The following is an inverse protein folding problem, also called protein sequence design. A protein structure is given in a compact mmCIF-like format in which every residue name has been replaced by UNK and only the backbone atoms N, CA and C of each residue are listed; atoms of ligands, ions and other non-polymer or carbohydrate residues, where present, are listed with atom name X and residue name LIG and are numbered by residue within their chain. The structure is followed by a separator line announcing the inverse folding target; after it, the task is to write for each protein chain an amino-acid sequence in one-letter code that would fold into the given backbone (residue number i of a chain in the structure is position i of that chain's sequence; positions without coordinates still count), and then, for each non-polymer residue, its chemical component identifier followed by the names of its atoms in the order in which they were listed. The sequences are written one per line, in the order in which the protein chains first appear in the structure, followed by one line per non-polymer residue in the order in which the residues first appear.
data_IF_288425492601
#
_entry.id   IF_288425492601
#
_cell.length_a   1.000
_cell.length_b   1.000
_cell.length_c   1.000
_cell.angle_alpha   90.00
_cell.angle_beta   90.00
_cell.angle_gamma   90.00
#
_symmetry.space_group_name_H-M   'P 1'
#
loop_
_entity.id
_entity.type
_entity.pdbx_description
1 polymer ?
#
# COMPACT_ATOMS: atom_id res chain seq x y z
N UNK A 1 15.06 35.66 3.71
CA UNK A 1 13.98 34.86 3.13
C UNK A 1 14.15 33.73 3.66
N UNK A 2 12.89 33.15 4.72
CA UNK A 2 12.58 32.27 5.00
C UNK A 2 13.03 30.79 4.74
N UNK A 3 13.83 30.35 4.79
CA UNK A 3 14.40 28.34 4.54
C UNK A 3 12.59 27.83 5.01
N UNK A 4 11.87 27.98 3.88
CA UNK A 4 11.04 26.39 4.20
C UNK A 4 11.73 25.10 3.94
N UNK A 5 12.49 25.36 5.10
CA UNK A 5 13.27 23.58 5.46
C UNK A 5 11.63 22.70 4.27
N UNK A 6 12.05 22.19 3.76
CA UNK A 6 11.15 21.30 2.86
C UNK A 6 11.32 19.83 3.85
N UNK A 7 10.57 19.82 5.02
CA UNK A 7 10.34 18.90 5.73
C UNK A 7 9.70 17.96 5.21
N UNK A 8 10.52 16.60 4.34
CA UNK A 8 9.98 15.66 3.94
C UNK A 8 9.17 14.78 5.22
N UNK A 9 8.26 13.86 4.75
CA UNK A 9 7.21 13.17 5.47
C UNK A 9 8.04 11.67 5.54
N UNK A 10 9.21 11.17 4.71
CA UNK A 10 9.74 10.15 4.86
C UNK A 10 11.75 10.65 4.78
N UNK A 11 12.44 9.85 5.85
CA UNK A 11 13.71 9.97 5.70
C UNK A 11 14.49 10.22 4.33
N UNK A 12 15.10 10.78 4.31
CA UNK A 12 15.85 11.29 2.48
C UNK A 12 16.64 10.49 2.66
N UNK A 13 17.33 9.94 3.70
CA UNK A 13 18.82 9.27 3.71
C UNK A 13 18.12 7.72 3.21
N UNK A 14 16.99 7.69 4.11
CA UNK A 14 16.43 5.93 4.03
C UNK A 14 16.04 5.63 2.16
N UNK A 15 15.56 6.84 1.27
CA UNK A 15 14.73 6.71 0.49
C UNK A 15 16.33 6.53 -0.59
N UNK A 16 17.24 7.37 -0.21
CA UNK A 16 18.14 7.03 -1.02
C UNK A 16 18.61 5.84 -0.82
N UNK A 17 18.97 5.41 0.38
CA UNK A 17 20.07 3.62 0.39
C UNK A 17 19.30 3.22 -0.03
N UNK A 18 17.80 3.05 0.17
CA UNK A 18 16.83 2.38 -1.42
C UNK A 18 17.45 2.24 -2.93
N UNK A 19 17.03 3.22 -2.88
CA UNK A 19 17.35 3.62 -4.35
C UNK A 19 18.78 2.86 -4.98
N UNK A 20 19.87 3.13 -4.17
CA UNK A 20 21.01 2.65 -4.56
C UNK A 20 21.56 0.98 -4.00
N UNK A 21 19.95 0.65 -4.02
CA UNK A 21 20.12 -1.16 -3.78
C UNK A 21 20.45 -1.61 -5.05
N UNK A 22 19.72 -0.49 -6.41
CA UNK A 22 19.77 -0.38 -7.77
C UNK A 22 21.32 -0.76 -7.94
N UNK A 23 22.01 -0.98 -9.01
CA UNK A 23 23.58 -1.21 -9.27
C UNK A 23 23.83 -0.60 -10.06
N UNK A 24 22.46 -0.40 -10.83
CA UNK A 24 22.65 0.74 -11.64
C UNK A 24 22.23 2.44 -11.43
N UNK A 25 21.86 2.60 -10.38
CA UNK A 25 21.93 3.87 -9.82
C UNK A 25 22.70 4.39 -9.23
N UNK A 26 23.69 5.27 -10.14
CA UNK A 26 25.49 6.06 -9.34
C UNK A 26 24.96 7.15 -8.32
N UNK A 27 25.28 8.22 -8.92
CA UNK A 27 25.17 9.24 -7.91
C UNK A 27 23.95 9.75 -7.83
N UNK A 28 23.09 10.45 -7.53
CA UNK A 28 21.32 10.63 -6.88
C UNK A 28 21.62 12.36 -6.34
N UNK A 29 20.93 13.06 -7.21
CA UNK A 29 21.12 14.32 -6.96
C UNK A 29 20.09 14.53 -5.80
N UNK A 30 20.61 15.90 -5.13
CA UNK A 30 19.95 16.14 -3.80
C UNK A 30 18.26 16.06 -3.40
N UNK A 31 17.89 16.92 -4.78
CA UNK A 31 16.41 16.72 -5.11
C UNK A 31 15.81 15.52 -5.51
N UNK A 32 16.24 14.40 -5.89
CA UNK A 32 15.73 13.34 -6.30
C UNK A 32 15.22 12.72 -5.31
N UNK A 33 15.40 12.38 -4.16
CA UNK A 33 14.95 11.68 -3.04
C UNK A 33 13.65 12.55 -2.33
N UNK A 34 13.71 13.65 -2.40
CA UNK A 34 13.17 14.57 -1.88
C UNK A 34 11.35 14.54 -2.67
N UNK A 35 11.92 14.18 -4.08
CA UNK A 35 10.49 14.34 -4.65
C UNK A 35 9.60 12.80 -4.63
N UNK A 36 11.01 12.00 -4.58
CA UNK A 36 10.54 10.25 -4.36
C UNK A 36 9.71 10.09 -3.03
N UNK A 37 9.95 11.44 -2.02
CA UNK A 37 9.54 11.33 -0.88
C UNK A 37 8.05 11.59 -0.99
N UNK A 38 7.42 12.68 -1.47
CA UNK A 38 6.09 13.02 -2.18
C UNK A 38 5.64 12.20 -2.71
N UNK A 39 6.16 11.77 -3.65
CA UNK A 39 5.50 10.35 -4.43
C UNK A 39 5.06 9.67 -3.62
N UNK A 40 5.96 8.99 -2.82
CA UNK A 40 5.78 7.60 -1.95
C UNK A 40 4.47 8.07 -0.83
N UNK A 41 4.28 9.43 -0.92
CA UNK A 41 2.93 9.57 0.39
C UNK A 41 1.86 9.96 -0.43
N UNK A 42 2.14 10.22 -1.67
CA UNK A 42 0.60 10.24 -2.76
C UNK A 42 0.86 8.36 -3.19
N UNK A 43 1.21 7.82 -3.08
CA UNK A 43 1.63 6.18 -3.99
C UNK A 43 0.88 5.46 -2.27
N UNK A 44 1.27 6.23 -1.25
CA UNK A 44 0.35 4.91 -0.08
C UNK A 44 -0.90 5.58 0.44
N UNK A 45 -1.08 6.77 0.26
CA UNK A 45 -2.58 7.36 0.40
C UNK A 45 -3.80 6.79 -1.17
N UNK A 46 -2.74 6.36 -2.76
CA UNK A 46 -3.62 5.82 -3.33
C UNK A 46 -3.85 4.33 -3.18
N UNK A 47 -2.97 3.35 -2.48
CA UNK A 47 -2.79 2.32 -2.16
C UNK A 47 -3.30 1.79 -1.20
N UNK A 48 -3.74 2.48 -0.04
CA UNK A 48 -4.93 2.57 1.25
C UNK A 48 -6.31 2.64 0.36
N UNK A 49 -6.54 3.64 -0.01
CA UNK A 49 -7.84 3.93 -0.89
C UNK A 49 -7.89 3.15 -1.39
N UNK A 50 -7.32 2.37 -2.41
CA UNK A 50 -7.59 1.38 -2.99
C UNK A 50 -8.80 0.23 -2.49
N UNK A 51 -7.23 -0.10 -1.30
CA UNK A 51 -7.43 -1.36 -0.23
C UNK A 51 -8.54 -1.24 0.33
N UNK A 52 -9.08 0.46 0.68
CA UNK A 52 -10.60 0.43 1.65
C UNK A 52 -11.81 0.49 0.68
N UNK A 53 -11.48 0.52 -0.77
CA UNK A 53 -13.04 0.60 -2.08
C UNK A 53 -13.39 -0.96 -1.55
N UNK A 54 -11.99 -1.83 -2.03
CA UNK A 54 -12.57 -3.34 -2.19
C UNK A 54 -12.73 -3.68 -0.49
N UNK A 55 -12.29 -3.09 0.55
CA UNK A 55 -12.60 -3.33 1.97
C UNK A 55 -14.26 -3.01 2.18
N UNK A 56 -14.76 -2.24 1.39
CA UNK A 56 -15.61 -1.52 1.93
C UNK A 56 -16.85 -2.49 0.77
N UNK A 57 -16.86 -2.62 -0.64
CA UNK A 57 -17.48 -3.58 -1.41
C UNK A 57 -18.00 -4.92 -1.02
N UNK A 58 -16.72 -5.73 0.39
CA UNK A 58 -17.05 -6.36 0.41
C UNK A 58 -17.81 -6.65 1.79
N UNK A 59 -18.40 -5.49 2.25
CA UNK A 59 -19.00 -4.87 3.36
C UNK A 59 -18.06 -5.04 4.71
N UNK A 60 -16.85 -5.57 4.67
CA UNK A 60 -16.27 -5.54 5.62
C UNK A 60 -16.11 -4.00 6.19
N UNK A 61 -15.90 -3.63 7.41
CA UNK A 61 -15.31 -2.56 8.26
C UNK A 61 -13.92 -2.70 8.57
N UNK A 62 -13.20 -3.50 8.51
CA UNK A 62 -11.63 -3.65 9.10
C UNK A 62 -11.00 -4.21 7.86
N UNK A 63 -9.92 -3.42 7.19
CA UNK A 63 -8.95 -3.76 6.40
C UNK A 63 -8.05 -4.97 6.75
N UNK A 64 -7.76 -5.63 5.78
CA UNK A 64 -7.30 -7.28 6.02
C UNK A 64 -6.06 -7.92 4.51
N UNK A 65 -5.17 -8.24 4.92
CA UNK A 65 -4.36 -8.27 3.64
C UNK A 65 -4.84 -8.59 2.66
N UNK A 66 -5.54 -9.71 2.29
CA UNK A 66 -6.22 -9.99 1.24
C UNK A 66 -7.42 -9.02 0.52
N UNK A 67 -7.81 -8.57 1.15
CA UNK A 67 -8.07 -6.34 0.73
C UNK A 67 -6.87 -5.98 -0.17
N UNK A 68 -5.90 -5.46 0.23
CA UNK A 68 -4.75 -5.59 -0.60
C UNK A 68 -4.56 -6.25 -1.66
N UNK A 69 -4.38 -7.47 -1.25
CA UNK A 69 -4.10 -8.81 -2.52
C UNK A 69 -5.28 -8.15 -3.87
N UNK A 70 -6.74 -8.35 -2.95
CA UNK A 70 -7.46 -7.96 -4.49
C UNK A 70 -7.45 -6.59 -4.79
N UNK A 71 -7.24 -5.71 -4.29
CA UNK A 71 -6.67 -4.18 -4.93
C UNK A 71 -5.16 -3.95 -5.72
N UNK A 72 -4.77 -5.27 -5.47
CA UNK A 72 -3.18 -5.20 -6.39
C UNK A 72 -3.60 -5.81 -7.61
N UNK A 73 -4.62 -6.97 -7.47
CA UNK A 73 -4.95 -8.18 -8.51
C UNK A 73 -6.12 -7.40 -9.58
N UNK A 74 -6.84 -6.21 -9.37
CA UNK A 74 -7.42 -5.82 -9.87
C UNK A 74 -7.09 -4.29 -10.49
N UNK A 75 -6.14 -3.84 -10.11
CA UNK A 75 -5.68 -2.63 -10.14
C UNK A 75 -3.97 -2.52 -10.94
N UNK A 76 -4.29 -2.40 -12.60
CA UNK A 76 -3.25 -2.17 -13.22
C UNK A 76 -1.66 -1.58 -13.00
N UNK A 77 -2.10 -0.36 -12.28
CA UNK A 77 -1.41 0.57 -12.03
C UNK A 77 -0.65 0.17 -10.71
N UNK A 78 -1.07 -0.56 -10.31
CA UNK A 78 -0.07 -1.42 -8.90
C UNK A 78 0.35 -3.27 -9.56
N UNK A 79 0.47 -3.02 -10.69
CA UNK A 79 0.72 -4.44 -10.95
C UNK A 79 2.33 -5.19 -10.44
N UNK A 80 3.20 -4.20 -10.80
CA UNK A 80 4.47 -4.26 -9.79
C UNK A 80 4.40 -5.10 -8.54
N UNK A 81 3.06 -5.08 -7.43
CA UNK A 81 3.00 -5.61 -6.45
C UNK A 81 2.67 -6.74 -6.67
N UNK A 82 2.10 -7.81 -7.50
CA UNK A 82 1.31 -8.89 -7.65
C UNK A 82 2.03 -10.32 -6.85
N UNK A 83 3.70 -10.44 -7.56
CA UNK A 83 4.90 -11.12 -6.70
C UNK A 83 4.50 -11.07 -5.56
N UNK A 84 4.48 -9.75 -4.71
CA UNK A 84 4.50 -9.62 -3.31
C UNK A 84 3.51 -10.10 -2.51
N UNK A 85 2.05 -10.13 -3.41
CA UNK A 85 0.85 -9.95 -2.34
C UNK A 85 0.02 -11.45 -2.53
N UNK A 86 1.07 -12.69 -4.24
CA UNK A 86 0.91 -13.51 -4.16
C UNK A 86 0.16 -15.03 -2.80
N UNK A 87 0.84 -15.12 -2.08
CA UNK A 87 0.94 -15.46 -0.97
C UNK A 87 -0.15 -15.19 -0.16
N UNK A 88 -0.61 -13.88 -0.40
CA UNK A 88 -1.60 -14.16 0.73
C UNK A 88 -2.74 -14.58 0.42
N UNK A 89 -3.62 -15.41 1.48
CA UNK A 89 -4.46 -15.79 1.65
C UNK A 89 -5.82 -14.99 1.61
N UNK A 90 -6.78 -15.34 0.56
CA UNK A 90 -7.95 -14.82 0.84
C UNK A 90 -8.94 -15.51 1.25
N UNK A 91 -9.59 -16.05 2.38
CA UNK A 91 -10.60 -16.88 2.89
C UNK A 91 -11.81 -16.34 1.98
N UNK A 92 -12.28 -15.80 1.75
CA UNK A 92 -13.43 -15.09 0.67
C UNK A 92 -13.50 -15.46 -0.77
N UNK A 93 -12.11 -15.71 -0.84
CA UNK A 93 -12.07 -16.03 -2.52
C UNK A 93 -12.51 -15.10 -3.67
N UNK A 94 -12.48 -13.81 -3.43
CA UNK A 94 -13.01 -12.78 -4.39
C UNK A 94 -14.01 -12.37 -3.72
N UNK A 95 -15.18 -12.97 -3.09
CA UNK A 95 -16.70 -13.39 -2.67
C UNK A 95 -16.93 -11.97 -1.54
N UNK A 96 -18.01 -11.55 -1.19
CA UNK A 96 -18.48 -11.11 0.44
C UNK A 96 -18.25 -11.42 1.67
N UNK A 97 -17.99 -11.14 2.14
CA UNK A 97 -18.03 -11.55 3.86
C UNK A 97 -19.32 -10.63 3.96
N UNK A 98 -20.06 -12.24 4.40
CA UNK A 98 -21.05 -11.99 5.65
C UNK A 98 -21.16 -11.37 7.18
N UNK A 99 -21.28 -10.80 7.16
CA UNK A 99 -20.53 -9.88 8.24
C UNK A 99 -21.80 -10.50 9.50
N UNK A 100 -22.96 -10.90 8.79
CA UNK A 100 -24.00 -11.67 10.21
C UNK A 100 -23.17 -12.87 10.68
N UNK A 101 -22.89 -13.69 10.05
CA UNK A 101 -22.19 -15.14 9.68
C UNK A 101 -21.11 -15.14 10.26
N UNK A 102 -19.86 -14.01 9.97
CA UNK A 102 -18.63 -13.42 11.23
C UNK A 102 -18.60 -13.63 12.75
N UNK A 103 -20.06 -12.61 13.02
CA UNK A 103 -20.27 -12.39 14.47
C UNK A 103 -20.51 -13.44 14.98
N UNK A 104 -21.79 -14.29 14.33
CA UNK A 104 -22.21 -15.51 14.78
C UNK A 104 -21.37 -16.86 15.01
N UNK A 105 -20.20 -17.07 14.24
CA UNK A 105 -19.13 -18.13 14.23
C UNK A 105 -18.27 -17.37 16.03
N UNK A 106 -18.48 -15.90 15.66
CA UNK A 106 -16.91 -15.16 17.13
C UNK A 106 -18.32 -15.60 18.65
N UNK A 107 -19.28 -15.45 17.80
CA UNK A 107 -20.13 -15.26 19.41
C UNK A 107 -20.84 -17.09 20.02
N UNK A 108 -20.26 -18.05 18.92
CA UNK A 108 -20.37 -19.42 19.30
C UNK A 108 -19.16 -20.33 19.95
N UNK A 109 -18.33 -19.38 19.68
CA UNK A 109 -16.25 -19.73 20.07
C UNK A 109 -16.36 -18.94 21.87
#
# INVERSE_FOLDING_TARGET
MKNRNKTTKFPVARIKKIMQKDEEVGKVAQATPVVISKALELFLAYIVNKTHDVTSERGSRKVEAYHLKHAVETNEMLDFLKELVEGVPDPSQGGTIDLEAEAESKRKR
#
